data_IF_114721052443
#
_entry.id   IF_114721052443
#
_cell.length_a   1.000
_cell.length_b   1.000
_cell.length_c   1.000
_cell.angle_alpha   90.00
_cell.angle_beta   90.00
_cell.angle_gamma   90.00
#
_symmetry.space_group_name_H-M   'P 1'
#
loop_
_entity.id
_entity.type
_entity.pdbx_description
1 polymer ?
#
# COMPACT_ATOMS: atom_id res chain seq x y z
N UNK A 1 11.04 -24.55 45.26
CA UNK A 1 11.39 -24.26 43.40
C UNK A 1 10.67 -23.31 42.87
N UNK A 2 11.28 -22.19 41.84
CA UNK A 2 10.95 -21.25 41.57
C UNK A 2 10.65 -21.45 39.67
N UNK A 3 9.71 -21.87 39.41
CA UNK A 3 9.29 -21.82 37.78
C UNK A 3 9.59 -20.38 37.36
N UNK A 4 10.44 -19.87 36.84
CA UNK A 4 10.64 -19.07 35.89
C UNK A 4 10.06 -19.48 34.35
N UNK A 5 9.05 -18.97 34.22
CA UNK A 5 8.17 -18.96 33.08
C UNK A 5 9.22 -18.51 32.04
N UNK A 6 10.01 -19.47 31.09
CA UNK A 6 10.58 -18.89 29.57
C UNK A 6 9.63 -17.87 29.07
N UNK A 7 9.63 -16.54 28.99
CA UNK A 7 9.14 -15.79 28.27
C UNK A 7 9.58 -16.24 26.42
N UNK A 8 9.00 -16.68 25.28
CA UNK A 8 10.07 -16.35 24.39
C UNK A 8 10.08 -14.89 23.98
N UNK A 9 11.16 -14.14 23.91
CA UNK A 9 11.25 -13.12 23.05
C UNK A 9 11.04 -13.17 21.51
N UNK A 10 10.17 -13.12 21.49
CA UNK A 10 10.12 -13.24 20.09
C UNK A 10 10.64 -11.94 19.32
N UNK A 11 11.84 -11.79 18.78
CA UNK A 11 12.93 -11.35 18.16
C UNK A 11 12.42 -11.13 17.03
N UNK A 12 11.73 -10.05 16.44
CA UNK A 12 11.11 -9.90 15.21
C UNK A 12 12.76 -9.94 14.13
N UNK A 13 12.93 -10.75 13.33
CA UNK A 13 13.90 -11.10 12.46
C UNK A 13 13.74 -9.37 11.72
N UNK A 14 15.17 -8.69 12.11
CA UNK A 14 15.58 -7.69 11.20
C UNK A 14 15.60 -7.56 9.66
N UNK A 15 15.64 -9.12 9.18
CA UNK A 15 15.22 -9.32 7.86
C UNK A 15 13.62 -9.09 7.23
N UNK A 16 13.09 -9.40 8.02
CA UNK A 16 10.86 -9.85 7.87
C UNK A 16 11.12 -7.76 7.72
N UNK A 17 11.28 -7.35 8.90
CA UNK A 17 11.16 -5.95 8.69
C UNK A 17 12.04 -5.06 7.78
N UNK A 18 13.42 -5.38 6.86
CA UNK A 18 13.44 -4.57 5.76
C UNK A 18 12.87 -5.11 4.39
N UNK A 19 12.23 -6.30 4.70
CA UNK A 19 11.26 -6.70 3.30
C UNK A 19 10.26 -6.18 3.35
N UNK A 20 9.41 -5.62 4.33
CA UNK A 20 7.84 -5.09 4.31
C UNK A 20 8.41 -3.51 4.13
N UNK A 21 9.79 -2.64 4.55
CA UNK A 21 9.75 -1.71 3.96
C UNK A 21 10.11 -1.68 2.70
N UNK A 22 10.80 -2.11 1.98
CA UNK A 22 11.09 -2.25 0.65
C UNK A 22 9.22 -2.64 0.12
N UNK A 23 8.56 -3.44 0.06
CA UNK A 23 7.60 -3.41 -0.64
C UNK A 23 6.75 -2.62 -0.27
N UNK A 24 6.55 -1.34 0.51
CA UNK A 24 5.57 -0.40 1.18
C UNK A 24 6.39 0.94 0.29
N UNK A 25 7.60 1.02 0.15
CA UNK A 25 8.13 1.35 -0.52
C UNK A 25 8.30 1.90 -1.48
N UNK A 26 7.61 0.12 -2.63
CA UNK A 26 7.98 -0.29 -4.13
C UNK A 26 6.10 0.36 -4.32
N UNK A 27 5.35 -0.60 -3.40
CA UNK A 27 3.78 0.32 -3.28
C UNK A 27 3.53 1.32 -3.39
N UNK A 28 4.10 2.72 -2.36
CA UNK A 28 3.90 3.60 -2.80
C UNK A 28 4.73 4.79 -3.33
N UNK A 29 6.17 3.79 -4.35
CA UNK A 29 6.35 4.30 -5.91
C UNK A 29 5.36 4.26 -6.79
N UNK A 30 5.11 3.30 -7.17
CA UNK A 30 3.97 2.66 -8.05
C UNK A 30 2.78 3.46 -7.58
N UNK A 31 2.34 4.06 -6.41
CA UNK A 31 1.17 5.05 -6.07
C UNK A 31 1.71 6.56 -6.99
N UNK A 32 2.50 6.84 -6.49
CA UNK A 32 3.15 8.19 -7.09
C UNK A 32 3.28 8.33 -8.98
N UNK A 33 3.45 7.08 -9.60
CA UNK A 33 4.42 7.33 -10.53
C UNK A 33 2.70 7.41 -11.06
N UNK A 34 1.81 7.13 -10.85
CA UNK A 34 0.09 6.32 -11.33
C UNK A 34 -0.55 7.78 -11.30
N UNK A 35 -0.55 7.99 -9.98
CA UNK A 35 -0.51 10.19 -9.54
C UNK A 35 -0.19 10.96 -10.59
N UNK A 36 1.13 11.01 -10.74
CA UNK A 36 1.75 12.01 -11.75
C UNK A 36 1.93 11.63 -13.30
N UNK A 37 1.48 10.10 -13.16
CA UNK A 37 1.06 9.31 -14.70
C UNK A 37 -0.02 10.16 -15.38
N UNK A 38 -0.95 9.92 -14.87
CA UNK A 38 -2.37 10.16 -14.98
C UNK A 38 -2.74 11.84 -14.98
N UNK A 39 -2.24 12.46 -14.07
CA UNK A 39 -2.58 14.13 -14.00
C UNK A 39 -1.68 14.60 -15.05
N UNK A 40 -0.52 14.45 -15.98
CA UNK A 40 0.09 14.91 -16.86
C UNK A 40 -0.14 14.04 -18.30
N UNK A 41 -0.89 12.76 -18.32
CA UNK A 41 -1.48 12.62 -19.26
C UNK A 41 -2.86 13.62 -19.84
N UNK A 42 -2.35 13.77 -21.65
CA UNK A 42 -2.99 14.35 -22.24
C UNK A 42 -4.36 13.41 -22.45
N UNK A 43 -4.84 12.96 -21.70
CA UNK A 43 -5.66 12.13 -22.03
C UNK A 43 -7.01 12.03 -21.32
N UNK A 44 -7.95 12.70 -21.94
CA UNK A 44 -9.00 13.12 -21.08
C UNK A 44 -9.88 11.36 -20.11
N UNK A 45 -9.89 10.26 -21.30
CA UNK A 45 -9.71 9.31 -20.57
C UNK A 45 -9.08 8.86 -19.20
N UNK A 46 -8.03 8.79 -19.33
CA UNK A 46 -7.09 8.47 -17.88
C UNK A 46 -7.39 9.57 -16.52
N UNK A 47 -7.57 10.91 -16.91
CA UNK A 47 -7.88 11.50 -15.44
C UNK A 47 -9.46 11.25 -15.15
N UNK A 48 -10.57 10.87 -16.21
CA UNK A 48 -11.53 10.64 -15.89
C UNK A 48 -11.48 9.70 -14.59
N UNK A 49 -10.81 8.51 -15.67
CA UNK A 49 -10.76 7.32 -14.56
C UNK A 49 -9.84 7.24 -13.45
N UNK A 50 -8.77 8.10 -12.93
CA UNK A 50 -8.51 8.18 -12.17
C UNK A 50 -9.73 9.34 -10.91
N UNK A 51 -10.10 9.82 -11.46
CA UNK A 51 -11.56 10.68 -10.92
C UNK A 51 -12.73 9.93 -10.74
N UNK A 52 -13.07 8.72 -11.61
CA UNK A 52 -13.86 7.80 -11.45
C UNK A 52 -14.13 6.91 -9.91
N UNK A 53 -14.58 7.70 -8.80
CA UNK A 53 -14.89 7.79 -7.49
C UNK A 53 -16.00 6.22 -7.38
N UNK A 54 -17.39 6.29 -8.55
CA UNK A 54 -18.13 5.64 -8.43
C UNK A 54 -18.11 3.86 -7.95
N UNK A 55 -16.70 3.49 -8.37
CA UNK A 55 -16.23 2.02 -7.92
C UNK A 55 -15.72 2.25 -6.58
N UNK A 56 -15.31 3.07 -6.49
CA UNK A 56 -14.30 3.51 -4.69
C UNK A 56 -15.10 3.38 -4.03
N UNK A 57 -16.42 4.25 -4.01
CA UNK A 57 -17.24 4.34 -2.69
C UNK A 57 -19.03 3.52 -2.89
N UNK A 58 -18.43 2.72 -3.61
CA UNK A 58 -19.57 1.16 -3.59
C UNK A 58 -21.31 2.49 -4.24
N UNK A 59 -21.35 3.01 -5.14
CA UNK A 59 -22.28 3.59 -5.62
C UNK A 59 -22.71 2.88 -6.97
N UNK A 60 -23.71 2.02 -7.08
CA UNK A 60 -23.83 1.67 -8.32
C UNK A 60 -24.11 2.26 -8.74
N UNK A 61 -23.89 2.59 -10.53
CA UNK A 61 -24.45 3.03 -11.73
C UNK A 61 -25.48 2.41 -11.44
N UNK A 62 -26.72 2.84 -11.18
CA UNK A 62 -27.85 2.49 -11.05
C UNK A 62 -28.51 1.28 -10.09
#
# INVERSE_FOLDING_TARGET
MNPQTLQPSIALPATASRGVLRQLAAGALLGVVMLYGVAFAESPLAHNAAHDVRHATGRPCH
#
